data_IF_886988262757
#
_entry.id   IF_886988262757
#
_cell.length_a   1.000
_cell.length_b   1.000
_cell.length_c   1.000
_cell.angle_alpha   90.00
_cell.angle_beta   90.00
_cell.angle_gamma   90.00
#
_symmetry.space_group_name_H-M   'P 1'
#
loop_
_entity.id
_entity.type
_entity.pdbx_description
1 polymer ?
#
# COMPACT_ATOMS: atom_id res chain seq x y z
N UNK A 1 -46.70 1.19 -2.49
CA UNK A 1 -45.62 1.90 -2.86
C UNK A 1 -44.44 0.49 -2.98
N UNK A 2 -43.92 0.47 -3.44
CA UNK A 2 -42.69 -0.66 -3.28
C UNK A 2 -41.41 0.62 -3.17
N UNK A 3 -41.07 0.26 -1.97
CA UNK A 3 -39.54 0.88 -1.35
C UNK A 3 -38.55 0.43 -2.71
N UNK A 4 -38.15 1.85 -2.95
CA UNK A 4 -36.74 1.64 -3.93
C UNK A 4 -35.53 0.99 -3.28
N UNK A 5 -34.98 -0.45 -2.91
CA UNK A 5 -34.06 -0.82 -2.89
C UNK A 5 -33.01 -0.28 -3.74
N UNK A 6 -31.95 0.80 -3.02
CA UNK A 6 -31.02 1.26 -3.36
C UNK A 6 -30.39 0.28 -3.62
N UNK A 7 -29.43 0.06 -4.60
CA UNK A 7 -28.03 -0.92 -4.88
C UNK A 7 -27.28 -0.83 -4.10
N UNK A 8 -27.06 -1.91 -3.56
CA UNK A 8 -25.38 -2.05 -2.71
C UNK A 8 -24.33 -1.41 -3.19
N UNK A 9 -24.41 -0.35 -2.82
CA UNK A 9 -22.97 0.47 -3.60
C UNK A 9 -21.89 -0.73 -3.18
N UNK A 10 -21.23 -1.16 -4.72
CA UNK A 10 -20.59 -1.71 -5.17
C UNK A 10 -19.24 -1.34 -4.37
N UNK A 11 -19.04 -2.23 -3.13
CA UNK A 11 -17.66 -2.22 -2.44
C UNK A 11 -16.47 -2.47 -3.36
N UNK A 12 -16.01 -1.03 -3.02
CA UNK A 12 -14.70 -0.80 -3.93
C UNK A 12 -13.56 -1.78 -3.86
N UNK A 13 -13.55 -3.14 -3.87
CA UNK A 13 -12.30 -3.78 -3.73
C UNK A 13 -10.89 -3.00 -3.56
N UNK A 14 -10.16 -3.06 -2.99
CA UNK A 14 -8.71 -2.87 -2.79
C UNK A 14 -8.21 -4.08 -3.13
N UNK A 15 -7.65 -3.77 -4.10
CA UNK A 15 -6.17 -4.75 -4.57
C UNK A 15 -5.19 -5.51 -3.73
N UNK A 16 -4.95 -7.04 -3.01
CA UNK A 16 -4.31 -7.01 -2.39
C UNK A 16 -3.16 -7.74 -3.26
N UNK A 17 -2.30 -7.64 -2.61
CA UNK A 17 -1.04 -8.85 -2.99
C UNK A 17 0.80 -8.24 -2.55
N UNK A 18 1.73 -9.31 -2.67
CA UNK A 18 2.49 -9.33 -2.27
C UNK A 18 4.03 -8.53 -3.26
N UNK A 19 4.67 -7.24 -2.44
CA UNK A 19 5.40 -7.18 -3.43
C UNK A 19 6.70 -6.48 -3.05
N UNK A 20 7.42 -6.97 -3.88
CA UNK A 20 8.89 -7.01 -3.18
C UNK A 20 9.08 -5.61 -2.95
N UNK A 21 10.16 -4.94 -1.27
CA UNK A 21 10.11 -3.66 -1.02
C UNK A 21 11.68 -4.06 -0.47
N UNK A 22 12.38 -3.01 -0.71
CA UNK A 22 14.06 -2.80 -0.78
C UNK A 22 14.32 -1.30 0.55
N UNK A 23 15.06 -1.40 0.96
CA UNK A 23 15.44 -0.44 1.66
C UNK A 23 15.96 0.44 0.67
N UNK A 24 16.15 0.14 -0.59
CA UNK A 24 16.75 1.21 -2.05
C UNK A 24 15.48 1.29 -2.66
N UNK A 25 14.31 2.49 -2.25
CA UNK A 25 13.67 2.66 -3.48
C UNK A 25 13.38 1.95 -4.63
N UNK A 26 14.69 2.54 -5.67
CA UNK A 26 14.85 2.01 -7.08
C UNK A 26 14.48 0.55 -7.25
N UNK A 27 14.74 -0.29 -6.26
CA UNK A 27 15.03 -1.64 -6.09
C UNK A 27 13.45 -2.72 -5.88
N UNK A 28 12.66 -1.87 -5.32
CA UNK A 28 11.41 -2.08 -4.98
C UNK A 28 10.87 -2.21 -6.37
N UNK A 29 9.50 -3.41 -5.84
CA UNK A 29 8.51 -3.89 -6.90
C UNK A 29 7.84 -2.50 -7.04
N UNK A 30 7.79 -1.79 -8.67
CA UNK A 30 6.46 -0.88 -8.77
C UNK A 30 4.84 -1.83 -8.77
N UNK A 31 4.02 -0.92 -8.03
CA UNK A 31 2.46 -1.43 -8.27
C UNK A 31 1.65 -0.28 -8.80
N UNK A 32 0.49 -0.11 -9.57
CA UNK A 32 -0.19 0.95 -9.57
C UNK A 32 -1.22 1.29 -8.50
N UNK A 33 -1.65 2.22 -7.78
CA UNK A 33 -2.52 2.97 -7.27
C UNK A 33 -4.05 2.76 -7.65
N UNK A 34 -5.22 2.35 -7.28
CA UNK A 34 -6.30 2.03 -7.03
C UNK A 34 -7.26 3.29 -6.67
N UNK A 35 -8.21 4.19 -7.54
CA UNK A 35 -8.95 5.30 -6.60
C UNK A 35 -9.89 4.31 -6.17
N UNK A 36 -10.18 2.90 -6.00
CA UNK A 36 -11.35 1.95 -5.15
C UNK A 36 -10.72 2.07 -3.70
N UNK A 37 -9.30 2.49 -3.78
CA UNK A 37 -8.56 2.18 -2.02
C UNK A 37 -8.64 3.47 -1.63
N UNK A 38 -9.03 3.76 0.00
CA UNK A 38 -8.70 4.93 0.40
C UNK A 38 -6.93 5.21 0.45
N UNK A 39 -6.06 4.11 0.27
CA UNK A 39 -4.88 4.39 0.59
C UNK A 39 -4.19 2.72 0.15
N UNK A 40 -3.02 2.90 0.20
CA UNK A 40 -1.97 1.70 0.22
C UNK A 40 -1.98 1.95 1.94
N UNK A 41 -2.11 0.48 2.24
CA UNK A 41 -1.83 -0.18 3.59
C UNK A 41 -0.75 -1.46 3.52
N UNK A 42 0.63 -1.60 4.42
CA UNK A 42 1.16 -2.54 4.71
C UNK A 42 0.48 -3.24 5.95
N UNK A 43 0.48 -4.52 5.14
CA UNK A 43 0.18 -5.78 6.60
C UNK A 43 1.59 -6.25 6.60
N UNK A 44 1.54 -7.32 6.42
CA UNK A 44 2.72 -8.40 6.62
C UNK A 44 4.21 -8.49 5.74
N UNK A 45 4.95 -8.48 6.88
CA UNK A 45 6.12 -8.96 5.93
C UNK A 45 6.32 -10.32 5.33
N UNK A 46 7.18 -10.74 4.44
CA UNK A 46 7.59 -12.37 4.26
C UNK A 46 8.22 -12.90 5.14
N UNK A 47 9.35 -12.24 6.19
CA UNK A 47 10.16 -13.14 6.84
C UNK A 47 10.71 -12.22 8.03
N UNK A 48 10.77 -10.90 8.28
CA UNK A 48 11.51 -10.48 9.48
C UNK A 48 10.45 -9.11 9.64
N UNK A 49 9.86 -8.90 10.54
CA UNK A 49 9.43 -7.48 10.95
C UNK A 49 10.24 -5.90 10.95
N UNK A 50 9.38 -5.10 9.89
CA UNK A 50 10.60 -4.05 9.89
C UNK A 50 9.57 -3.11 9.66
N UNK A 51 10.55 -1.69 9.81
CA UNK A 51 9.75 -0.78 9.39
C UNK A 51 9.61 -0.74 7.54
N UNK A 52 8.06 0.10 7.41
CA UNK A 52 8.14 0.00 6.00
C UNK A 52 7.39 1.57 5.66
N UNK A 53 7.68 1.95 4.71
CA UNK A 53 6.49 3.17 4.27
C UNK A 53 6.30 3.21 2.64
N UNK A 54 5.55 3.65 2.39
CA UNK A 54 4.65 4.16 0.74
C UNK A 54 5.47 5.12 0.33
N UNK A 55 5.93 5.25 -0.90
CA UNK A 55 6.45 5.95 -2.03
C UNK A 55 5.60 6.11 -3.04
N UNK A 56 5.26 7.32 -3.40
CA UNK A 56 4.25 7.72 -4.77
C UNK A 56 5.29 8.56 -5.71
N UNK A 57 5.02 7.99 -7.10
CA UNK A 57 5.31 8.82 -8.03
C UNK A 57 4.59 10.04 -8.55
N UNK A 58 5.11 11.22 -8.32
CA UNK A 58 4.77 12.80 -8.39
C UNK A 58 5.73 13.59 -9.33
N UNK A 59 4.98 14.13 -10.27
CA UNK A 59 5.67 15.42 -10.98
C UNK A 59 7.23 14.98 -11.48
N UNK A 60 7.51 13.67 -12.06
CA UNK A 60 8.72 13.04 -12.30
C UNK A 60 9.48 12.52 -10.93
N UNK A 61 9.03 12.62 -10.27
CA UNK A 61 9.79 11.85 -8.68
C UNK A 61 9.10 11.22 -7.43
N UNK A 62 9.90 10.45 -7.17
CA UNK A 62 9.44 9.61 -5.49
C UNK A 62 8.82 10.17 -4.59
N UNK A 63 8.06 10.61 -4.05
CA UNK A 63 7.53 11.43 -3.08
C UNK A 63 7.32 10.22 -2.23
N UNK A 64 7.77 10.84 -0.58
CA UNK A 64 7.54 10.21 0.61
C UNK A 64 5.94 10.25 1.07
N UNK A 65 5.77 9.34 1.83
CA UNK A 65 4.34 9.69 1.99
C UNK A 65 4.15 10.68 3.12
N UNK A 66 3.37 10.98 3.58
CA UNK A 66 3.45 11.73 5.42
C UNK A 66 2.96 10.86 6.52
N UNK A 67 2.70 9.27 5.84
CA UNK A 67 2.67 8.51 7.47
C UNK A 67 4.13 7.92 7.48
N UNK A 68 5.11 7.94 6.78
CA UNK A 68 6.22 7.50 7.00
C UNK A 68 6.76 6.25 7.29
N UNK A 69 7.46 6.35 7.99
CA UNK A 69 7.88 4.15 8.47
C UNK A 69 6.80 3.80 9.39
N UNK A 70 6.31 2.29 9.06
CA UNK A 70 5.14 2.26 10.10
C UNK A 70 5.94 0.75 9.97
N UNK A 71 5.55 0.31 11.22
CA UNK A 71 6.18 -1.22 11.52
C UNK A 71 5.26 -2.57 11.41
N UNK A 72 5.59 -3.10 10.83
CA UNK A 72 5.05 -3.99 10.07
C UNK A 72 5.44 -5.34 10.62
N UNK A 73 4.72 -6.19 11.05
CA UNK A 73 5.32 -7.40 11.64
C UNK A 73 5.00 -8.94 10.45
N UNK A 74 6.29 -9.96 10.71
CA UNK A 74 6.17 -10.64 9.81
C UNK A 74 4.61 -11.65 10.54
N UNK A 75 4.33 -12.00 11.90
CA UNK A 75 3.25 -12.40 12.35
C UNK A 75 1.58 -11.89 11.89
N UNK A 76 1.59 -11.00 10.77
CA UNK A 76 0.30 -10.44 10.44
C UNK A 76 -0.57 -9.99 11.71
N UNK A 77 -0.19 -8.50 11.99
CA UNK A 77 -0.93 -7.65 12.95
C UNK A 77 -2.02 -7.14 12.89
N UNK A 78 -2.34 -6.56 11.23
CA UNK A 78 -3.41 -6.08 10.83
C UNK A 78 -3.33 -5.31 9.19
N UNK A 79 -3.15 -3.82 9.24
CA UNK A 79 -3.07 -3.02 8.06
C UNK A 79 -2.83 -1.70 8.08
N UNK A 80 -1.44 -1.40 7.97
CA UNK A 80 -0.94 -0.08 8.22
C UNK A 80 -1.35 0.80 7.15
N UNK A 81 -1.53 2.33 7.59
CA UNK A 81 -1.78 2.75 5.79
C UNK A 81 -0.59 3.91 6.18
N UNK A 82 0.02 3.56 4.71
CA UNK A 82 1.58 3.93 4.88
C UNK A 82 1.39 4.80 3.37
N UNK A 83 0.07 5.21 2.24
CA UNK A 83 -0.04 5.83 1.44
C UNK A 83 -1.56 6.16 1.96
N UNK A 84 -1.67 7.67 2.01
CA UNK A 84 -3.54 8.08 1.33
C UNK A 84 -3.90 9.09 0.23
N UNK A 85 -5.31 9.47 -0.28
CA UNK A 85 -5.68 10.07 -1.24
C UNK A 85 -5.06 9.35 -2.37
N UNK A 86 -5.07 8.19 -2.29
CA UNK A 86 -4.77 7.83 -3.72
C UNK A 86 -5.05 8.91 -4.86
N UNK A 87 -4.53 8.48 -6.20
CA UNK A 87 -5.15 8.84 -8.04
C UNK A 87 -4.45 7.61 -8.57
N UNK A 88 -5.91 7.14 -8.97
CA UNK A 88 -5.99 5.85 -9.67
C UNK A 88 -4.50 6.16 -10.74
N UNK A 89 -4.04 4.51 -11.29
CA UNK A 89 -2.83 4.92 -11.67
C UNK A 89 -1.43 5.48 -11.48
N UNK A 90 -1.47 5.72 -10.52
CA UNK A 90 -0.45 6.37 -9.60
C UNK A 90 0.89 5.08 -9.26
N UNK A 91 2.08 5.44 -9.84
CA UNK A 91 3.00 4.50 -9.77
C UNK A 91 3.17 4.57 -8.09
N UNK A 92 3.49 3.47 -7.71
CA UNK A 92 3.69 3.52 -5.93
C UNK A 92 4.55 2.37 -5.37
N UNK A 93 5.51 2.48 -4.98
CA UNK A 93 6.38 1.58 -4.32
C UNK A 93 6.53 1.68 -2.53
N UNK A 94 6.72 0.18 -1.93
CA UNK A 94 7.20 0.09 -0.71
C UNK A 94 8.84 0.49 -0.34
N UNK A 95 8.81 1.12 0.87
CA UNK A 95 10.77 0.89 0.93
C UNK A 95 10.71 0.60 2.48
N UNK A 96 11.31 -0.43 2.63
CA UNK A 96 11.67 -1.49 3.82
C UNK A 96 12.71 -0.29 4.27
N UNK A 97 12.94 -0.48 6.08
CA UNK A 97 13.60 0.26 6.80
C UNK A 97 15.65 -0.15 6.47
N UNK A 98 15.13 -1.71 7.16
CA UNK A 98 16.01 -2.71 7.54
C UNK A 98 16.47 -3.85 6.55
N UNK A 99 15.42 -4.65 5.59
CA UNK A 99 15.38 -5.69 5.00
C UNK A 99 15.15 -5.84 3.61
N UNK A 100 15.66 -5.84 2.74
CA UNK A 100 14.87 -6.20 1.82
C UNK A 100 13.91 -7.60 1.40
N UNK A 101 12.82 -7.48 1.76
CA UNK A 101 11.56 -8.64 1.62
C UNK A 101 10.44 -8.76 0.93
N UNK A 102 9.75 -9.56 1.16
CA UNK A 102 8.12 -9.21 0.49
C UNK A 102 7.26 -8.53 1.08
N UNK A 103 6.51 -7.90 1.11
CA UNK A 103 5.13 -7.26 2.01
C UNK A 103 3.87 -7.43 1.37
N UNK A 104 3.39 -7.64 1.91
CA UNK A 104 1.88 -7.59 1.56
C UNK A 104 1.57 -6.43 1.56
N UNK A 105 0.53 -5.90 0.39
CA UNK A 105 -0.21 -4.44 0.50
C UNK A 105 -0.96 -4.87 -0.16
N UNK A 106 -2.51 -3.61 0.27
CA UNK A 106 -3.85 -3.49 0.23
C UNK A 106 -3.53 -2.11 -0.66
N UNK A 107 -3.87 -1.82 -1.63
CA UNK A 107 -4.12 -0.64 -2.41
C UNK A 107 -5.21 -0.54 -3.90
#
# INVERSE_FOLDING_TARGET
MPLSMGAPAEAATCTAGWKHTATNISNSAQFSATSTCDGAYAGTTGAISDYVRGRFHKDGSWQTSTYGYVWVSSANDGWDKVIGNMVSGRAIRGQSYTYNQGVSYLY
#
